data_IF_898882877342
#
_entry.id   IF_898882877342
#
_cell.length_a   1.000
_cell.length_b   1.000
_cell.length_c   1.000
_cell.angle_alpha   90.00
_cell.angle_beta   90.00
_cell.angle_gamma   90.00
#
_symmetry.space_group_name_H-M   'P 1'
#
loop_
_entity.id
_entity.type
_entity.pdbx_description
1 polymer ?
#
# COMPACT_ATOMS: atom_id res chain seq x y z
N UNK A 1 -17.29 -1.68 23.09
CA UNK A 1 -16.26 -1.07 22.58
C UNK A 1 -15.40 -1.78 21.18
N UNK A 2 -15.68 -1.36 19.94
CA UNK A 2 -15.57 -1.96 18.66
C UNK A 2 -14.01 -2.04 18.60
N UNK A 3 -13.05 -3.15 18.58
CA UNK A 3 -11.77 -3.16 18.57
C UNK A 3 -11.08 -2.75 17.33
N UNK A 4 -9.54 -2.22 17.64
CA UNK A 4 -9.29 -1.45 16.67
C UNK A 4 -8.88 -2.46 15.16
N UNK A 5 -9.54 -1.92 14.24
CA UNK A 5 -9.37 -2.71 12.53
C UNK A 5 -7.37 -2.85 12.42
N UNK A 6 -7.21 -4.27 12.87
CA UNK A 6 -5.73 -4.50 12.43
C UNK A 6 -5.92 -4.97 11.39
N UNK A 7 -5.71 -3.75 10.58
CA UNK A 7 -5.12 -3.61 8.68
C UNK A 7 -3.81 -4.64 8.92
N UNK A 8 -4.21 -6.15 9.54
CA UNK A 8 -2.77 -6.84 9.40
C UNK A 8 -2.40 -7.55 8.20
N UNK A 9 -2.39 -6.59 7.20
CA UNK A 9 -2.55 -6.92 5.28
C UNK A 9 -1.32 -6.30 4.47
N UNK A 10 -0.11 -6.17 4.32
CA UNK A 10 0.60 -5.50 4.02
C UNK A 10 0.05 -5.10 2.46
N UNK A 11 -0.39 -3.76 2.08
CA UNK A 11 -1.07 -3.30 1.22
C UNK A 11 0.02 -3.75 -0.03
N UNK A 12 1.16 -3.89 -0.04
CA UNK A 12 2.13 -4.05 -1.10
C UNK A 12 2.30 -5.47 -1.77
N UNK A 13 1.73 -6.38 -1.19
CA UNK A 13 1.57 -7.78 -1.53
C UNK A 13 0.16 -8.59 -1.73
N UNK A 14 -0.78 -7.49 -1.19
CA UNK A 14 -2.30 -7.94 -1.31
C UNK A 14 -2.61 -7.96 -2.91
N UNK A 15 -2.96 -9.15 -3.56
CA UNK A 15 -3.78 -9.40 -4.78
C UNK A 15 -5.33 -8.43 -4.65
N UNK A 16 -5.53 -7.54 -5.08
CA UNK A 16 -6.61 -6.12 -4.98
C UNK A 16 -7.67 -6.52 -5.42
N UNK A 17 -7.69 -7.86 -6.81
CA UNK A 17 -8.69 -8.29 -7.34
C UNK A 17 -9.38 -9.22 -6.24
N UNK A 18 -8.94 -9.93 -5.29
CA UNK A 18 -9.87 -10.86 -4.56
C UNK A 18 -10.38 -9.68 -3.20
N UNK A 19 -9.66 -8.50 -2.96
CA UNK A 19 -10.67 -7.89 -2.16
C UNK A 19 -11.57 -6.58 -2.45
N UNK A 20 -11.52 -7.06 -3.67
CA UNK A 20 -12.95 -5.75 -4.50
C UNK A 20 -14.38 -6.26 -3.69
N UNK A 21 -15.15 -5.16 -3.29
CA UNK A 21 -16.35 -5.40 -3.24
C UNK A 21 -17.47 -5.58 -4.08
N UNK A 22 -18.04 -7.29 -4.08
CA UNK A 22 -19.11 -7.51 -4.95
C UNK A 22 -20.02 -6.29 -5.69
N UNK A 23 -20.07 -5.21 -4.93
CA UNK A 23 -20.97 -4.00 -5.65
C UNK A 23 -20.21 -3.05 -5.05
N UNK A 24 -19.43 -2.86 -5.96
CA UNK A 24 -18.23 -1.55 -6.19
C UNK A 24 -19.02 -0.12 -6.47
N UNK A 25 -19.38 0.64 -5.06
CA UNK A 25 -19.87 2.22 -5.33
C UNK A 25 -19.32 2.86 -5.15
N UNK A 26 -18.92 3.60 -6.47
CA UNK A 26 -18.23 4.70 -6.90
C UNK A 26 -18.10 5.90 -5.86
N UNK A 27 -19.01 5.88 -5.04
CA UNK A 27 -19.80 7.08 -4.04
C UNK A 27 -20.45 7.60 -4.34
N UNK A 28 -21.11 8.45 -3.72
CA UNK A 28 -22.69 9.62 -3.88
C UNK A 28 -22.72 10.20 -5.04
N UNK A 29 -21.39 11.15 -5.06
CA UNK A 29 -21.34 11.85 -6.37
C UNK A 29 -21.58 10.93 -7.66
N UNK A 30 -20.92 10.34 -7.87
CA UNK A 30 -20.96 9.18 -9.10
C UNK A 30 -22.53 8.74 -9.38
N UNK A 31 -22.98 7.98 -8.23
CA UNK A 31 -24.63 7.63 -8.26
C UNK A 31 -25.19 8.69 -8.22
N UNK A 32 -24.97 9.95 -7.66
CA UNK A 32 -26.15 11.03 -8.13
C UNK A 32 -26.15 11.52 -9.56
N UNK A 33 -24.98 11.63 -10.06
CA UNK A 33 -24.79 11.90 -11.77
C UNK A 33 -25.32 11.21 -12.55
N UNK A 34 -25.16 9.34 -12.21
CA UNK A 34 -24.93 8.69 -12.72
C UNK A 34 -26.82 8.54 -12.67
N UNK A 35 -27.95 8.73 -12.07
CA UNK A 35 -29.01 8.48 -11.74
C UNK A 35 -29.86 10.10 -12.31
N UNK A 36 -29.07 11.32 -12.64
CA UNK A 36 -29.32 12.17 -13.18
C UNK A 36 -29.13 12.85 -14.53
N UNK A 37 -28.36 11.57 -15.54
CA UNK A 37 -27.59 11.79 -16.77
C UNK A 37 -28.62 10.06 -16.82
N UNK A 38 -29.39 10.18 -18.70
CA UNK A 38 -30.14 9.89 -19.56
C UNK A 38 -29.33 8.52 -19.73
N UNK A 39 -28.20 7.60 -19.44
CA UNK A 39 -27.58 7.05 -19.48
C UNK A 39 -28.02 5.70 -19.61
N UNK A 40 -28.18 4.98 -20.63
CA UNK A 40 -28.89 3.52 -20.12
C UNK A 40 -28.13 3.15 -18.96
N UNK A 41 -28.57 1.41 -18.45
CA UNK A 41 -28.04 0.89 -17.17
C UNK A 41 -26.54 0.32 -17.74
N UNK A 42 -26.49 -0.39 -18.68
CA UNK A 42 -25.24 -0.82 -19.44
C UNK A 42 -24.26 -0.36 -19.70
N UNK A 43 -24.19 1.41 -20.14
CA UNK A 43 -23.54 2.80 -20.13
C UNK A 43 -22.59 2.80 -18.65
N UNK A 44 -23.55 2.95 -17.77
CA UNK A 44 -23.57 3.24 -16.35
C UNK A 44 -22.25 1.81 -15.91
N UNK A 45 -23.21 0.87 -15.66
CA UNK A 45 -22.02 -0.65 -15.82
C UNK A 45 -20.98 -0.40 -16.43
N UNK A 46 -20.75 0.04 -17.49
CA UNK A 46 -19.33 -0.17 -18.40
C UNK A 46 -18.23 0.86 -18.02
N UNK A 47 -19.18 2.07 -17.70
CA UNK A 47 -18.12 3.05 -16.87
C UNK A 47 -17.46 2.77 -15.25
N UNK A 48 -18.58 2.24 -14.92
CA UNK A 48 -18.13 1.83 -13.32
C UNK A 48 -16.97 0.57 -13.43
N UNK A 49 -17.35 -0.37 -14.32
CA UNK A 49 -16.02 -1.58 -14.50
C UNK A 49 -15.38 -0.76 -14.86
N UNK A 50 -15.19 0.08 -16.15
CA UNK A 50 -13.31 0.57 -16.16
C UNK A 50 -12.86 1.91 -15.06
N UNK A 51 -13.88 2.26 -14.68
CA UNK A 51 -13.44 2.75 -13.26
C UNK A 51 -12.55 1.83 -12.00
N UNK A 52 -13.06 0.70 -12.32
CA UNK A 52 -12.71 -0.81 -11.30
C UNK A 52 -11.27 -1.45 -11.87
N UNK A 53 -11.62 -1.63 -13.28
CA UNK A 53 -10.41 -2.07 -13.92
C UNK A 53 -9.12 -0.98 -13.84
N UNK A 54 -9.62 0.36 -13.93
CA UNK A 54 -8.00 1.04 -13.95
C UNK A 54 -7.44 1.61 -12.43
N UNK A 55 -8.00 1.91 -11.53
CA UNK A 55 -7.59 1.68 -10.04
C UNK A 55 -7.02 0.10 -9.69
N UNK A 56 -7.52 -1.06 -9.94
CA UNK A 56 -6.33 -2.26 -9.81
C UNK A 56 -5.34 -1.84 -10.80
N UNK A 57 -5.05 -1.53 -11.97
CA UNK A 57 -4.46 -1.57 -12.80
C UNK A 57 -3.11 -0.16 -12.13
N UNK A 58 -3.39 0.61 -11.28
CA UNK A 58 -2.94 1.60 -10.95
C UNK A 58 -2.37 0.83 -9.64
N UNK A 59 -2.78 0.41 -8.58
CA UNK A 59 -2.34 -0.52 -8.00
C UNK A 59 -1.33 -1.51 -8.27
N UNK A 60 -1.36 -1.91 -9.33
CA UNK A 60 -0.50 -3.14 -9.41
C UNK A 60 0.58 -2.47 -9.98
N UNK A 61 1.10 -1.94 -10.98
CA UNK A 61 1.76 -0.55 -11.10
C UNK A 61 2.88 0.10 -10.13
N UNK A 62 1.84 0.24 -9.11
CA UNK A 62 2.06 1.20 -8.11
C UNK A 62 3.29 0.07 -6.91
N UNK A 63 2.98 -1.51 -6.95
CA UNK A 63 3.45 -2.43 -6.32
C UNK A 63 4.52 -2.93 -7.13
N UNK A 64 4.39 -3.00 -8.83
CA UNK A 64 5.65 -3.13 -9.59
C UNK A 64 6.67 -2.00 -9.84
N UNK A 65 6.52 -0.96 -9.44
CA UNK A 65 7.24 0.13 -9.12
C UNK A 65 8.02 0.28 -8.06
N UNK A 66 7.62 -0.10 -7.08
CA UNK A 66 8.25 -0.42 -5.28
C UNK A 66 9.17 -1.51 -6.10
N UNK A 67 11.24 -1.29 -5.67
CA UNK A 67 11.65 -2.51 -5.97
C UNK A 67 11.84 -3.51 -4.82
N UNK A 68 12.20 -4.64 -5.12
CA UNK A 68 12.06 -5.91 -4.61
C UNK A 68 12.43 -5.96 -2.99
N UNK A 69 14.30 -4.83 -3.09
CA UNK A 69 14.92 -4.82 -2.55
C UNK A 69 14.22 -4.00 -1.40
N UNK A 70 12.92 -3.40 -1.56
CA UNK A 70 12.17 -2.07 -0.61
C UNK A 70 12.24 -1.69 0.88
N UNK A 71 12.32 -3.49 1.09
CA UNK A 71 12.49 -3.86 2.75
C UNK A 71 13.88 -3.80 3.18
N UNK A 72 14.31 -4.28 2.31
CA UNK A 72 16.21 -4.06 2.87
C UNK A 72 16.72 -2.20 2.50
N UNK A 73 16.17 -1.76 1.67
CA UNK A 73 16.62 0.32 1.19
C UNK A 73 15.42 0.66 2.99
N UNK A 74 14.88 0.22 3.29
CA UNK A 74 13.93 0.67 4.31
C UNK A 74 14.95 0.09 5.64
N UNK A 75 15.43 -0.68 5.83
CA UNK A 75 16.78 -1.06 6.72
C UNK A 75 18.04 -0.19 6.78
N UNK A 76 18.23 0.07 5.45
CA UNK A 76 19.37 1.19 5.38
C UNK A 76 19.09 2.68 5.63
N UNK A 77 17.69 2.96 5.84
CA UNK A 77 17.69 4.30 6.04
C UNK A 77 17.96 4.64 7.48
N UNK A 78 17.91 3.33 8.76
CA UNK A 78 18.86 3.70 9.73
C UNK A 78 20.02 4.74 9.85
N UNK A 79 21.26 4.51 8.43
CA UNK A 79 22.13 5.11 7.92
C UNK A 79 22.02 6.11 7.30
N UNK A 80 21.08 6.91 7.12
CA UNK A 80 20.32 8.12 6.62
C UNK A 80 20.76 9.15 7.30
N UNK A 81 21.67 10.28 7.15
CA UNK A 81 21.86 11.44 7.79
C UNK A 81 20.96 11.79 8.82
N UNK A 82 19.89 12.55 8.68
CA UNK A 82 18.98 12.55 9.70
C UNK A 82 18.72 11.77 10.88
N UNK A 83 19.05 10.31 10.81
CA UNK A 83 19.01 9.49 11.48
C UNK A 83 20.53 9.25 12.17
N UNK A 84 21.19 9.44 11.70
CA UNK A 84 22.70 9.40 12.26
C UNK A 84 22.79 10.26 13.33
N UNK A 85 22.70 11.70 12.42
CA UNK A 85 22.66 12.97 13.77
C UNK A 85 21.45 13.46 14.72
N UNK A 86 20.76 12.26 15.02
CA UNK A 86 19.99 12.54 16.23
C UNK A 86 20.55 12.34 17.42
N UNK A 87 20.69 12.37 18.46
CA UNK A 87 20.89 12.30 19.88
C UNK A 87 20.88 10.41 20.38
N UNK A 88 19.08 10.73 20.07
CA UNK A 88 18.77 9.57 20.34
C UNK A 88 18.85 8.63 19.12
N UNK A 89 19.84 7.29 19.40
CA UNK A 89 20.02 6.59 18.46
C UNK A 89 18.88 5.26 18.74
N UNK A 90 18.13 4.91 18.28
CA UNK A 90 17.78 3.21 18.43
C UNK A 90 18.31 2.22 17.93
N UNK A 91 19.23 1.79 19.07
CA UNK A 91 20.44 0.55 19.40
C UNK A 91 20.24 -0.82 18.77
N UNK A 92 18.64 -1.04 18.62
CA UNK A 92 18.21 -2.14 17.84
C UNK A 92 17.84 -2.24 16.70
N UNK A 93 17.60 -0.78 15.74
CA UNK A 93 17.36 -1.31 14.57
C UNK A 93 19.03 -1.04 13.80
N UNK A 94 19.87 -0.29 14.48
CA UNK A 94 21.55 -0.29 14.27
C UNK A 94 22.11 -1.82 14.03
N UNK A 95 21.81 -2.05 15.20
CA UNK A 95 22.44 -3.69 15.71
C UNK A 95 21.83 -4.72 14.89
N UNK A 96 20.22 -4.58 14.30
CA UNK A 96 19.93 -5.54 13.32
C UNK A 96 20.41 -5.49 12.23
N UNK A 97 21.01 -4.16 11.68
CA UNK A 97 21.57 -3.77 10.64
C UNK A 97 23.37 -4.65 10.69
N UNK A 98 23.59 -4.07 11.57
CA UNK A 98 25.21 -4.93 11.39
C UNK A 98 25.30 -6.42 11.63
N UNK A 99 23.94 -6.93 12.09
CA UNK A 99 24.14 -8.36 11.66
C UNK A 99 23.96 -8.82 10.35
N UNK A 100 22.60 -8.53 9.91
CA UNK A 100 22.95 -8.51 8.39
C UNK A 100 24.14 -8.14 7.26
N UNK A 101 24.67 -7.18 8.11
CA UNK A 101 25.95 -6.86 7.30
C UNK A 101 27.35 -7.98 7.52
N UNK A 102 26.79 -9.31 8.48
CA UNK A 102 28.03 -10.07 8.85
C UNK A 102 28.40 -9.60 10.54
N UNK A 103 28.63 -8.51 10.75
CA UNK A 103 29.18 -8.21 12.03
C UNK A 103 28.28 -8.43 13.23
N UNK A 104 28.64 -9.99 13.61
CA UNK A 104 28.61 -10.63 14.58
C UNK A 104 29.34 -10.11 16.01
N UNK A 105 28.30 -10.17 17.12
CA UNK A 105 29.20 -9.70 18.41
C UNK A 105 30.14 -11.04 18.50
N UNK A 106 30.56 -11.80 18.07
CA UNK A 106 31.42 -12.94 18.59
C UNK A 106 32.32 -12.66 19.72
N UNK A 107 31.99 -12.36 21.21
CA UNK A 107 32.66 -12.40 21.97
C UNK A 107 32.32 -13.23 23.38
#
# INVERSE_FOLDING_TARGET
>A
MPGAATTDKDFLTIQVEDHQDPVAHLGHLFESHASKCNLSPQSIANIRKRCIDFNVKLVNEIQHRIPSNYETLKKVIVLSLENTLKQIKDPHALVELAREFGFDDQK
#
